data_IF_767061150257
#
_entry.id   IF_767061150257
#
_cell.length_a   1.000
_cell.length_b   1.000
_cell.length_c   1.000
_cell.angle_alpha   90.00
_cell.angle_beta   90.00
_cell.angle_gamma   90.00
#
_symmetry.space_group_name_H-M   'P 1'
#
loop_
_entity.id
_entity.type
_entity.pdbx_description
1 polymer ?
#
# COMPACT_ATOMS: atom_id res chain seq x y z
N UNK A 1 9.76 39.23 10.32
CA UNK A 1 9.78 38.30 11.02
C UNK A 1 11.20 36.84 10.72
N UNK A 2 11.22 36.20 11.82
CA UNK A 2 12.20 35.44 11.44
C UNK A 2 11.49 33.62 11.70
N UNK A 3 11.68 33.44 10.32
CA UNK A 3 10.73 31.90 10.82
C UNK A 3 11.61 30.87 11.42
N UNK A 4 11.27 30.44 12.29
CA UNK A 4 11.83 28.46 12.59
C UNK A 4 11.96 28.07 11.77
N UNK A 5 13.26 26.97 11.67
CA UNK A 5 12.84 25.82 11.13
C UNK A 5 12.09 24.77 12.41
N UNK A 6 11.48 23.87 11.55
CA UNK A 6 10.79 22.81 12.21
C UNK A 6 11.28 21.16 12.27
N UNK A 7 11.68 20.68 13.50
CA UNK A 7 11.54 21.34 14.36
C UNK A 7 12.33 22.31 15.10
N UNK A 8 12.20 23.21 15.91
CA UNK A 8 12.99 24.07 16.20
C UNK A 8 14.11 23.41 17.27
N UNK A 9 15.40 24.18 17.26
CA UNK A 9 16.53 23.30 18.04
C UNK A 9 16.38 24.15 19.55
N UNK A 10 16.09 25.43 19.32
CA UNK A 10 15.71 26.23 20.45
C UNK A 10 15.26 26.01 21.39
N UNK A 11 13.89 25.55 20.70
CA UNK A 11 13.15 24.77 21.73
C UNK A 11 13.09 23.36 21.99
N UNK A 12 13.46 22.28 21.42
CA UNK A 12 14.08 21.22 21.71
C UNK A 12 14.59 21.11 23.18
N UNK A 13 15.67 22.15 23.68
CA UNK A 13 16.54 21.88 24.68
C UNK A 13 16.27 22.98 25.83
N UNK A 14 14.82 23.87 25.53
CA UNK A 14 14.09 24.43 26.35
C UNK A 14 12.61 24.50 26.59
N UNK A 15 12.11 23.26 26.28
CA UNK A 15 10.80 23.13 25.97
C UNK A 15 9.82 23.06 27.34
N UNK A 16 10.99 23.09 28.54
CA UNK A 16 10.06 23.42 30.13
C UNK A 16 10.07 24.75 30.56
N UNK A 17 10.60 25.30 29.83
CA UNK A 17 11.20 26.86 30.48
C UNK A 17 10.22 27.93 30.06
N UNK A 18 9.31 28.45 30.62
CA UNK A 18 8.61 29.36 29.99
C UNK A 18 9.12 30.83 29.81
N UNK A 19 10.07 31.40 30.60
CA UNK A 19 11.05 32.88 30.26
C UNK A 19 11.91 32.46 28.96
N UNK A 20 12.34 31.01 28.92
CA UNK A 20 13.16 31.15 27.46
C UNK A 20 12.31 30.88 26.41
N UNK A 21 11.24 30.28 26.08
CA UNK A 21 10.52 30.19 25.13
C UNK A 21 9.61 31.68 24.97
N UNK A 22 9.27 32.56 25.97
CA UNK A 22 9.06 33.70 25.62
C UNK A 22 10.06 34.64 24.60
N UNK A 23 11.08 34.63 25.87
CA UNK A 23 12.54 35.64 25.22
C UNK A 23 12.47 34.93 23.46
N UNK A 24 12.49 33.91 22.93
CA UNK A 24 12.91 33.25 21.67
C UNK A 24 11.58 33.94 21.29
N UNK A 25 10.15 34.48 21.34
CA UNK A 25 9.46 34.59 20.56
C UNK A 25 9.46 36.57 20.62
N UNK A 26 9.88 36.72 21.43
CA UNK A 26 9.91 38.28 21.86
C UNK A 26 11.37 38.88 20.51
N UNK A 27 12.14 37.89 20.41
CA UNK A 27 13.08 38.34 19.85
C UNK A 27 12.84 38.28 17.88
N UNK A 28 11.20 38.16 17.97
CA UNK A 28 10.37 38.03 16.24
C UNK A 28 10.69 36.78 15.73
N UNK A 29 10.98 35.74 16.55
CA UNK A 29 10.57 34.11 15.84
C UNK A 29 9.20 33.97 15.68
N UNK A 30 8.59 33.80 14.23
CA UNK A 30 7.40 32.79 14.50
C UNK A 30 7.78 31.42 14.19
N UNK A 31 7.30 30.80 15.64
CA UNK A 31 8.28 29.59 16.17
C UNK A 31 6.88 28.74 16.63
N UNK A 32 6.21 27.84 15.77
CA UNK A 32 5.65 26.86 15.45
C UNK A 32 5.66 26.00 16.95
N UNK A 33 6.80 25.77 17.36
CA UNK A 33 7.18 24.24 18.35
C UNK A 33 6.98 25.45 19.70
N UNK A 34 7.71 26.38 19.84
CA UNK A 34 7.57 27.39 21.07
C UNK A 34 6.10 27.61 21.36
N UNK A 35 5.54 27.95 20.58
CA UNK A 35 4.03 28.59 21.05
C UNK A 35 3.44 26.95 21.93
N UNK A 36 3.39 25.99 20.98
CA UNK A 36 2.92 25.01 21.38
C UNK A 36 3.42 24.22 22.65
N UNK A 37 4.62 24.06 23.20
CA UNK A 37 5.62 24.10 24.42
C UNK A 37 4.66 25.24 25.04
N UNK A 38 4.87 26.47 25.10
CA UNK A 38 4.02 27.37 25.40
C UNK A 38 2.50 27.26 25.98
N UNK A 39 1.86 26.46 25.30
CA UNK A 39 0.18 26.08 26.05
C UNK A 39 0.14 24.94 26.59
N UNK A 40 0.81 24.16 26.56
CA UNK A 40 1.73 23.00 27.66
C UNK A 40 1.62 23.49 29.15
N UNK A 41 2.69 24.66 29.10
CA UNK A 41 3.12 25.08 30.42
C UNK A 41 2.42 26.24 31.08
N UNK A 42 1.44 26.77 30.59
CA UNK A 42 0.59 27.71 31.04
C UNK A 42 -0.40 27.15 31.68
N UNK A 43 -0.98 27.31 33.18
CA UNK A 43 -1.98 26.83 33.54
C UNK A 43 -3.68 27.53 33.44
N UNK A 44 -3.47 28.72 32.45
CA UNK A 44 -4.22 30.25 32.58
C UNK A 44 -5.16 29.57 31.69
N UNK A 45 -6.41 29.46 31.30
CA UNK A 45 -7.40 28.48 30.27
C UNK A 45 -7.19 29.97 28.92
N UNK A 46 -7.44 30.98 28.86
CA UNK A 46 -6.87 32.27 28.45
C UNK A 46 -6.00 32.32 28.34
N UNK A 47 -5.07 32.43 28.39
CA UNK A 47 -3.48 32.20 28.08
C UNK A 47 -3.17 30.90 27.19
N UNK A 48 -3.43 30.05 27.65
CA UNK A 48 -3.82 28.59 26.50
C UNK A 48 -4.29 28.82 25.46
N UNK A 49 -5.43 29.45 25.11
CA UNK A 49 -6.07 29.93 24.31
C UNK A 49 -5.30 30.42 23.30
N UNK A 50 -4.67 31.70 24.06
CA UNK A 50 -4.31 32.81 22.72
C UNK A 50 -2.50 32.04 22.50
N UNK A 51 -1.87 30.88 22.73
CA UNK A 51 -0.92 30.41 22.49
C UNK A 51 -1.39 29.33 21.37
N UNK A 52 -2.29 28.69 21.58
CA UNK A 52 -2.43 27.66 20.43
C UNK A 52 -3.71 28.61 19.31
N UNK A 53 -4.17 29.38 19.46
CA UNK A 53 -4.25 30.47 18.24
C UNK A 53 -3.13 30.96 17.41
N UNK A 54 -2.57 31.31 18.39
CA UNK A 54 -0.73 31.00 17.54
C UNK A 54 -0.38 30.45 17.00
N UNK A 55 -0.18 29.33 17.08
CA UNK A 55 0.11 27.98 16.64
C UNK A 55 -0.60 27.56 15.09
N UNK A 56 -2.16 27.95 15.84
CA UNK A 56 -3.04 27.55 14.63
C UNK A 56 -2.74 28.30 13.36
N UNK A 57 -2.65 29.43 13.80
CA UNK A 57 -2.07 30.63 12.48
C UNK A 57 -0.97 30.23 11.80
N UNK A 58 -0.15 29.91 12.45
CA UNK A 58 1.14 29.72 12.15
C UNK A 58 1.13 27.92 11.37
N UNK A 59 0.07 27.19 11.55
CA UNK A 59 -0.45 25.33 11.00
C UNK A 59 -1.83 25.33 10.26
N UNK A 60 -2.30 25.84 9.69
CA UNK A 60 -3.38 26.18 9.20
C UNK A 60 -4.25 24.82 8.84
N UNK A 61 -3.08 23.94 8.02
CA UNK A 61 -3.77 22.60 7.60
C UNK A 61 -3.17 21.22 8.54
N UNK A 62 -2.95 21.31 9.70
CA UNK A 62 -2.76 20.70 10.76
C UNK A 62 -4.17 20.19 11.81
N UNK A 63 -5.03 19.72 11.85
CA UNK A 63 -5.79 18.93 11.90
C UNK A 63 -5.97 19.24 13.91
N UNK A 64 -4.89 18.86 13.95
CA UNK A 64 -4.95 18.32 15.64
C UNK A 64 -4.82 19.52 16.37
N UNK A 65 -3.86 20.66 16.01
CA UNK A 65 -3.48 21.92 16.40
C UNK A 65 -4.71 22.85 15.96
N UNK A 66 -5.76 22.94 15.22
CA UNK A 66 -6.91 23.33 14.77
C UNK A 66 -7.77 23.08 16.15
N UNK A 67 -8.13 21.79 16.18
CA UNK A 67 -8.72 21.28 17.71
C UNK A 67 -8.75 21.36 18.95
N UNK A 68 -7.30 21.26 19.21
CA UNK A 68 -6.90 21.71 20.04
C UNK A 68 -7.09 23.43 20.69
N UNK A 69 -7.14 23.87 19.56
CA UNK A 69 -6.92 25.93 19.25
C UNK A 69 -8.44 25.70 19.50
N UNK A 70 -9.38 25.05 19.34
CA UNK A 70 -10.94 25.18 19.36
C UNK A 70 -11.72 24.75 20.55
N UNK A 71 -11.27 23.74 21.18
CA UNK A 71 -11.42 23.03 22.26
C UNK A 71 -10.87 24.22 23.56
N UNK A 72 -9.69 24.89 23.39
CA UNK A 72 -9.54 25.60 24.57
C UNK A 72 -10.19 26.71 24.61
N UNK A 73 -10.79 27.18 23.11
CA UNK A 73 -11.59 28.35 23.05
C UNK A 73 -13.15 27.82 23.74
N UNK A 74 -13.45 26.84 23.51
CA UNK A 74 -15.07 26.38 23.97
C UNK A 74 -14.62 26.26 25.47
N UNK A 75 -13.52 26.00 26.23
CA UNK A 75 -13.48 26.55 27.67
C UNK A 75 -13.23 27.86 28.15
N UNK A 76 -12.89 28.70 27.49
CA UNK A 76 -12.79 30.12 27.75
C UNK A 76 -14.84 30.81 27.37
N UNK A 77 -15.31 30.19 26.40
CA UNK A 77 -16.33 30.80 25.04
C UNK A 77 -16.99 29.46 25.13
N UNK A 78 -17.84 28.64 26.65
CA UNK A 78 -18.30 27.58 26.26
C UNK A 78 -19.54 27.85 25.28
N UNK A 79 -20.39 29.22 24.72
CA UNK A 79 -21.17 29.58 24.13
C UNK A 79 -21.13 30.01 22.46
N UNK A 80 -19.80 29.75 22.04
CA UNK A 80 -18.99 30.11 20.89
C UNK A 80 -20.04 29.01 19.61
N UNK A 81 -20.86 29.19 19.12
CA UNK A 81 -21.33 28.69 17.75
C UNK A 81 -20.29 28.33 17.03
N UNK A 82 -19.98 29.21 16.43
CA UNK A 82 -18.85 28.47 15.65
C UNK A 82 -17.59 28.15 15.85
N UNK A 83 -17.12 28.51 16.80
CA UNK A 83 -15.80 27.11 17.26
C UNK A 83 -16.86 25.88 17.50
N UNK A 84 -17.95 25.90 18.24
CA UNK A 84 -18.59 24.30 18.09
C UNK A 84 -18.79 23.81 16.61
N UNK A 85 -19.33 24.44 15.71
CA UNK A 85 -19.51 24.10 14.74
C UNK A 85 -18.25 23.26 13.90
N UNK A 86 -17.17 24.19 14.24
CA UNK A 86 -16.10 23.70 13.40
C UNK A 86 -15.10 22.66 13.99
N UNK A 87 -15.36 22.60 15.10
CA UNK A 87 -15.14 21.35 16.50
C UNK A 87 -15.75 20.19 15.68
N UNK A 88 -17.52 20.63 15.76
CA UNK A 88 -18.34 19.35 15.18
C UNK A 88 -17.72 18.77 13.57
N UNK A 89 -17.52 20.07 12.83
CA UNK A 89 -17.31 19.71 11.55
C UNK A 89 -15.67 18.54 11.19
N UNK A 90 -14.99 19.39 12.13
CA UNK A 90 -13.37 18.47 12.22
C UNK A 90 -13.63 17.19 12.24
N UNK A 91 -14.63 16.65 13.63
CA UNK A 91 -14.48 15.57 14.31
C UNK A 91 -15.24 14.85 13.20
N UNK A 92 -16.59 15.22 12.14
CA UNK A 92 -17.12 14.63 11.36
C UNK A 92 -16.20 14.34 9.75
N UNK A 93 -15.32 15.19 9.99
CA UNK A 93 -14.23 14.99 8.99
C UNK A 93 -13.30 13.34 9.63
N UNK A 94 -13.01 13.33 11.05
CA UNK A 94 -12.06 12.96 11.40
C UNK A 94 -13.06 11.18 11.06
N UNK A 95 -14.08 10.91 11.69
CA UNK A 95 -14.92 9.79 12.09
C UNK A 95 -15.48 9.48 10.26
N UNK A 96 -15.56 10.38 9.67
CA UNK A 96 -15.82 9.85 7.62
C UNK A 96 -14.43 9.42 7.75
N UNK A 97 -12.95 10.23 7.98
CA UNK A 97 -11.65 9.69 7.23
C UNK A 97 -11.65 8.17 8.02
N UNK A 98 -11.90 7.84 9.37
CA UNK A 98 -12.10 6.53 10.34
C UNK A 98 -12.89 5.19 9.67
N UNK A 99 -14.24 6.01 9.30
CA UNK A 99 -15.46 4.88 8.06
C UNK A 99 -15.18 4.82 7.03
N UNK A 100 -14.19 5.55 6.58
CA UNK A 100 -13.50 5.39 4.96
C UNK A 100 -12.68 4.27 5.18
N UNK A 101 -11.97 3.87 5.85
CA UNK A 101 -11.06 3.04 6.53
C UNK A 101 -11.89 1.57 6.75
N UNK A 102 -12.87 1.59 7.68
CA UNK A 102 -13.40 0.65 7.83
C UNK A 102 -14.53 -0.22 7.42
N UNK A 103 -14.92 0.20 6.14
CA UNK A 103 -15.88 -0.15 5.51
C UNK A 103 -15.35 -0.06 3.83
N UNK A 104 -14.14 0.84 3.38
CA UNK A 104 -13.20 0.43 2.28
C UNK A 104 -11.55 0.15 3.20
N UNK A 105 -11.64 -0.83 3.33
CA UNK A 105 -10.59 -1.63 3.77
C UNK A 105 -10.26 -2.13 1.98
N UNK A 106 -9.93 -1.44 0.61
CA UNK A 106 -9.19 -2.66 -0.54
C UNK A 106 -8.63 -3.88 0.27
N UNK A 107 -9.77 -4.51 -0.27
CA UNK A 107 -9.24 -5.86 0.22
C UNK A 107 -7.83 -5.89 -0.21
N UNK A 108 -6.92 -6.46 0.79
CA UNK A 108 -5.83 -6.41 0.03
C UNK A 108 -5.86 -7.00 -1.32
N UNK A 109 -5.23 -6.77 -2.42
CA UNK A 109 -5.01 -7.04 -3.58
C UNK A 109 -3.79 -7.53 -4.02
N UNK A 110 -3.59 -8.73 -4.05
CA UNK A 110 -2.15 -8.72 -4.51
C UNK A 110 -1.94 -8.06 -5.64
N UNK A 111 -0.38 -7.32 -5.73
CA UNK A 111 0.15 -6.50 -6.50
C UNK A 111 -0.30 -6.81 -7.74
N UNK A 112 -0.33 -6.01 -9.06
CA UNK A 112 -0.85 -6.45 -10.54
C UNK A 112 0.65 -6.71 -10.94
N UNK A 113 0.47 -7.55 -11.95
CA UNK A 113 1.94 -8.74 -12.51
C UNK A 113 2.74 -7.46 -12.88
N UNK A 114 1.78 -6.53 -13.67
CA UNK A 114 3.49 -5.00 -14.38
C UNK A 114 3.81 -4.54 -13.22
N UNK A 115 2.86 -4.33 -12.32
CA UNK A 115 3.75 -3.42 -11.02
C UNK A 115 4.89 -4.08 -9.98
N UNK A 116 4.56 -5.81 -9.64
CA UNK A 116 6.31 -6.07 -9.62
C UNK A 116 6.71 -6.51 -10.66
N UNK A 117 6.72 -6.41 -11.84
CA UNK A 117 7.66 -6.12 -12.42
C UNK A 117 8.09 -5.33 -13.08
N UNK A 118 8.01 -4.27 -12.70
CA UNK A 118 8.88 -2.66 -12.35
C UNK A 118 9.64 -2.65 -11.50
N UNK A 119 8.72 -3.01 -10.51
CA UNK A 119 9.30 -3.64 -8.75
C UNK A 119 10.70 -4.23 -8.86
N UNK A 120 10.59 -4.91 -9.56
CA UNK A 120 12.18 -6.38 -10.10
C UNK A 120 13.04 -5.39 -10.50
N UNK A 121 12.76 -4.59 -11.33
CA UNK A 121 13.45 -4.24 -12.91
C UNK A 121 13.59 -4.73 -13.74
N UNK A 122 12.51 -5.73 -13.71
CA UNK A 122 12.21 -6.43 -14.70
C UNK A 122 11.88 -5.17 -16.50
N UNK A 123 10.90 -4.66 -16.22
CA UNK A 123 10.37 -3.28 -16.65
C UNK A 123 11.03 -2.32 -16.57
N UNK A 124 10.93 -1.13 -17.50
CA UNK A 124 10.59 0.23 -17.03
C UNK A 124 8.62 0.63 -16.62
N UNK A 125 8.44 1.58 -16.24
CA UNK A 125 6.94 1.82 -15.94
C UNK A 125 6.66 2.51 -17.58
N UNK A 126 7.75 2.83 -18.28
CA UNK A 126 7.87 3.42 -19.83
C UNK A 126 7.32 2.32 -20.37
N UNK A 127 7.62 1.09 -20.50
CA UNK A 127 7.83 -0.46 -21.20
C UNK A 127 6.23 -0.93 -21.03
N UNK A 128 5.67 -0.72 -19.77
CA UNK A 128 4.89 -1.44 -18.95
C UNK A 128 3.41 -0.31 -19.58
N UNK A 129 3.58 1.07 -19.76
CA UNK A 129 2.42 1.66 -19.87
C UNK A 129 2.27 1.47 -21.74
N UNK A 130 3.40 1.25 -22.21
CA UNK A 130 3.16 1.16 -23.38
C UNK A 130 2.86 -0.33 -23.87
N UNK A 131 2.57 -1.65 -23.54
CA UNK A 131 2.54 -2.75 -23.37
C UNK A 131 0.78 -3.01 -22.82
N UNK A 132 0.44 -1.86 -22.24
CA UNK A 132 -0.66 -1.35 -21.74
C UNK A 132 -2.02 -1.14 -22.84
N UNK A 133 -1.13 -0.22 -23.47
CA UNK A 133 -1.64 0.32 -24.44
C UNK A 133 -1.89 -0.08 -25.46
N UNK A 134 -0.49 -1.12 -26.23
CA UNK A 134 -1.03 -1.86 -27.09
C UNK A 134 -1.93 -3.25 -26.73
N UNK A 135 -1.93 -3.29 -25.23
CA UNK A 135 -3.42 -4.18 -25.07
C UNK A 135 -4.36 -3.76 -25.33
N UNK A 136 -4.83 -2.95 -24.85
CA UNK A 136 -6.36 -1.68 -24.90
C UNK A 136 -6.05 -1.75 -26.49
N UNK A 137 -5.54 -1.20 -27.68
CA UNK A 137 -5.45 -0.97 -28.89
C UNK A 137 -5.47 -2.27 -29.84
N UNK A 138 -5.42 -3.25 -28.77
CA UNK A 138 -5.05 -4.57 -29.75
C UNK A 138 -6.57 -5.13 -30.19
N UNK A 139 -6.71 -5.46 -31.75
CA UNK A 139 -8.01 -6.00 -32.11
C UNK A 139 -8.01 -7.62 -32.05
N UNK A 140 -9.52 -7.78 -32.00
CA UNK A 140 -10.05 -9.35 -31.43
C UNK A 140 -8.93 -10.61 -32.26
N UNK A 141 -7.84 -10.60 -33.05
CA UNK A 141 -7.58 -11.65 -33.33
C UNK A 141 -5.95 -11.86 -32.75
N UNK A 142 -5.30 -11.40 -32.08
CA UNK A 142 -4.38 -11.88 -31.62
C UNK A 142 -4.86 -12.70 -30.08
N UNK A 143 -4.56 -13.91 -29.87
CA UNK A 143 -5.47 -14.63 -28.86
C UNK A 143 -4.78 -14.50 -27.36
N UNK A 144 -3.32 -13.57 -27.21
CA UNK A 144 -2.64 -13.58 -26.25
C UNK A 144 -3.04 -12.28 -25.70
N UNK A 145 -4.15 -11.69 -24.89
CA UNK A 145 -4.17 -10.52 -24.30
C UNK A 145 -3.49 -10.49 -22.95
N UNK A 146 -2.58 -11.79 -22.49
CA UNK A 146 -1.72 -11.29 -21.40
C UNK A 146 -0.63 -10.40 -20.94
N UNK A 147 -0.47 -9.43 -20.50
CA UNK A 147 0.83 -8.75 -20.51
C UNK A 147 1.92 -9.26 -20.37
N UNK A 148 2.03 -10.46 -19.93
CA UNK A 148 3.43 -11.26 -19.61
C UNK A 148 3.80 -11.92 -20.82
N UNK A 149 2.39 -12.45 -21.87
CA UNK A 149 3.17 -13.04 -22.64
C UNK A 149 3.46 -11.60 -24.12
N UNK A 150 2.63 -10.81 -24.00
CA UNK A 150 2.67 -9.68 -24.85
C UNK A 150 4.54 -9.03 -24.62
N UNK A 151 5.01 -8.85 -23.56
CA UNK A 151 6.46 -8.61 -22.53
C UNK A 151 7.03 -9.91 -23.39
N UNK A 152 6.82 -11.20 -23.40
CA UNK A 152 7.97 -11.82 -23.61
C UNK A 152 8.01 -11.89 -25.86
N UNK A 153 6.82 -11.86 -25.97
CA UNK A 153 6.96 -11.84 -27.62
C UNK A 153 7.68 -10.98 -28.15
N UNK A 154 7.45 -9.19 -27.41
CA UNK A 154 8.37 -8.13 -27.68
C UNK A 154 9.52 -8.28 -27.57
N UNK A 155 10.22 -9.45 -26.81
CA UNK A 155 11.67 -9.45 -26.07
C UNK A 155 12.19 -8.44 -24.79
N UNK A 156 10.85 -7.91 -24.10
CA UNK A 156 11.24 -6.64 -23.08
C UNK A 156 11.60 -7.41 -21.84
N UNK A 157 10.84 -9.12 -21.67
CA UNK A 157 11.18 -9.52 -20.51
C UNK A 157 11.82 -11.00 -20.71
N UNK A 158 12.28 -11.53 -19.65
CA UNK A 158 12.82 -13.13 -19.90
C UNK A 158 11.64 -14.00 -19.30
N UNK A 159 11.72 -15.13 -19.87
CA UNK A 159 11.01 -16.54 -18.91
C UNK A 159 10.83 -16.45 -17.33
N UNK A 160 12.49 -16.47 -17.37
CA UNK A 160 12.75 -16.24 -15.88
C UNK A 160 12.09 -15.28 -14.82
N UNK A 161 12.68 -14.14 -15.41
CA UNK A 161 11.61 -12.37 -15.29
C UNK A 161 10.06 -13.11 -14.63
N UNK A 162 9.60 -12.95 -15.68
CA UNK A 162 8.42 -13.43 -15.31
C UNK A 162 7.94 -14.73 -14.42
N UNK A 163 8.45 -15.73 -14.54
CA UNK A 163 8.05 -16.66 -13.75
C UNK A 163 8.37 -16.34 -12.06
N UNK A 164 9.32 -15.61 -11.68
CA UNK A 164 10.01 -14.78 -10.74
C UNK A 164 8.56 -13.80 -10.20
N UNK A 165 8.05 -13.10 -11.16
CA UNK A 165 7.30 -12.00 -10.62
C UNK A 165 5.85 -12.30 -10.65
N UNK A 166 5.61 -13.78 -11.26
CA UNK A 166 4.35 -14.70 -11.18
C UNK A 166 3.93 -15.36 -9.65
N UNK A 167 5.59 -15.55 -9.13
CA UNK A 167 5.83 -16.79 -8.13
C UNK A 167 5.58 -15.83 -6.72
N UNK A 168 6.25 -14.36 -7.07
CA UNK A 168 5.76 -13.00 -5.64
C UNK A 168 4.50 -12.67 -5.95
N UNK A 169 3.58 -12.62 -6.84
CA UNK A 169 2.47 -12.41 -7.16
C UNK A 169 1.02 -13.56 -6.19
N UNK A 170 1.95 -14.60 -6.44
CA UNK A 170 1.08 -15.95 -5.70
C UNK A 170 1.52 -16.10 -4.36
N UNK A 171 2.72 -15.48 -3.87
CA UNK A 171 2.99 -15.47 -2.48
C UNK A 171 1.94 -14.76 -1.30
N UNK A 172 2.23 -13.26 -2.38
CA UNK A 172 1.23 -12.12 -1.93
C UNK A 172 -0.29 -12.51 -1.85
N UNK A 173 -0.87 -13.07 -2.86
CA UNK A 173 -2.00 -14.06 -2.82
C UNK A 173 -2.54 -15.08 -1.43
N UNK A 174 -1.70 -15.87 -1.02
CA UNK A 174 -1.18 -16.68 -0.04
C UNK A 174 -1.50 -16.19 1.34
N UNK A 175 -0.41 -14.78 1.40
CA UNK A 175 -0.42 -14.37 2.67
C UNK A 175 -1.83 -13.66 2.99
N UNK A 176 -2.83 -13.21 1.77
CA UNK A 176 -3.84 -12.84 2.03
C UNK A 176 -5.10 -13.90 1.96
N UNK A 177 -4.82 -15.15 2.20
CA UNK A 177 -5.41 -16.16 1.97
C UNK A 177 -6.73 -16.35 1.19
N UNK A 178 -6.27 -15.73 -0.08
CA UNK A 178 -7.22 -15.82 -1.18
C UNK A 178 -6.96 -17.51 -2.04
N UNK A 179 -7.54 -18.55 -1.85
CA UNK A 179 -7.43 -19.91 -2.52
C UNK A 179 -6.90 -19.91 -3.49
N UNK A 180 -6.44 -21.01 -3.84
CA UNK A 180 -5.23 -21.27 -4.76
C UNK A 180 -6.09 -21.22 -6.15
N UNK A 181 -5.98 -20.60 -7.15
CA UNK A 181 -6.64 -20.45 -8.29
C UNK A 181 -6.31 -21.38 -9.51
N UNK A 182 -4.95 -21.94 -9.77
CA UNK A 182 -4.53 -22.56 -10.56
C UNK A 182 -3.48 -24.08 -9.84
N UNK A 183 -3.56 -25.11 -10.67
CA UNK A 183 -2.39 -25.85 -9.92
C UNK A 183 -1.44 -25.49 -9.45
N UNK A 184 -0.88 -25.19 -10.40
CA UNK A 184 1.05 -24.41 -9.82
C UNK A 184 0.60 -24.21 -8.27
N UNK A 185 -0.60 -22.82 -7.81
CA UNK A 185 -0.55 -22.71 -6.81
C UNK A 185 -1.21 -23.75 -5.60
N UNK A 186 -1.85 -24.39 -6.24
CA UNK A 186 -2.34 -25.45 -5.39
C UNK A 186 -1.32 -26.35 -5.23
N UNK A 187 -0.32 -26.61 -5.90
CA UNK A 187 0.88 -27.81 -5.83
C UNK A 187 1.87 -27.39 -4.67
N UNK A 188 2.09 -25.72 -4.30
CA UNK A 188 3.21 -25.10 -3.50
C UNK A 188 2.46 -25.13 -2.20
N UNK A 189 0.80 -24.80 -2.04
CA UNK A 189 0.03 -24.70 -0.75
C UNK A 189 0.02 -26.29 -0.05
N UNK A 190 0.06 -27.45 -1.09
CA UNK A 190 0.11 -28.41 -0.38
C UNK A 190 1.31 -29.13 -0.25
N UNK A 191 2.29 -28.27 -0.80
CA UNK A 191 3.82 -29.05 -0.45
C UNK A 191 4.11 -29.59 -0.87
N UNK A 192 3.44 -30.01 -2.46
CA UNK A 192 4.21 -31.13 -3.30
C UNK A 192 4.92 -30.93 -3.90
N UNK A 193 5.45 -29.21 -4.46
CA UNK A 193 6.84 -28.82 -4.83
C UNK A 193 7.13 -27.52 -4.11
N UNK A 194 8.23 -26.71 -3.85
CA UNK A 194 8.58 -25.53 -3.17
C UNK A 194 8.30 -24.31 -4.44
N UNK A 195 8.02 -23.05 -4.13
CA UNK A 195 8.03 -21.96 -4.94
C UNK A 195 8.52 -22.52 -6.07
N UNK A 196 10.25 -22.31 -5.18
CA UNK A 196 11.70 -21.86 -6.14
C UNK A 196 11.50 -23.15 -7.64
N UNK A 197 11.04 -24.40 -6.85
CA UNK A 197 10.69 -25.48 -7.88
C UNK A 197 9.64 -24.99 -8.91
N UNK A 198 8.44 -24.30 -8.63
CA UNK A 198 7.55 -23.42 -9.31
C UNK A 198 8.04 -22.98 -10.13
N UNK A 199 8.80 -21.90 -9.81
CA UNK A 199 9.78 -21.14 -10.61
C UNK A 199 10.58 -21.59 -11.31
N UNK A 200 11.16 -22.61 -11.67
CA UNK A 200 11.75 -23.16 -12.64
C UNK A 200 11.34 -23.72 -13.37
N UNK A 201 9.95 -24.49 -13.15
CA UNK A 201 8.89 -25.05 -14.17
C UNK A 201 8.40 -24.39 -15.09
N UNK A 202 8.00 -22.87 -14.38
CA UNK A 202 7.28 -22.20 -15.35
C UNK A 202 8.28 -21.67 -16.14
N UNK A 203 9.23 -21.16 -15.59
CA UNK A 203 10.54 -20.24 -16.38
C UNK A 203 10.74 -21.13 -17.80
N UNK A 204 10.84 -22.74 -17.40
CA UNK A 204 10.69 -24.08 -18.25
C UNK A 204 9.74 -24.02 -19.45
N UNK A 205 8.77 -24.12 -19.02
CA UNK A 205 7.48 -23.62 -20.13
C UNK A 205 7.30 -22.31 -20.07
N UNK A 206 7.58 -21.41 -19.95
CA UNK A 206 7.80 -19.98 -20.69
C UNK A 206 8.50 -20.20 -22.19
N UNK A 207 9.60 -20.31 -21.66
CA UNK A 207 10.91 -20.81 -22.85
C UNK A 207 10.34 -21.33 -23.79
N UNK A 208 10.02 -22.66 -23.60
CA UNK A 208 9.44 -24.00 -24.60
C UNK A 208 8.30 -23.58 -25.29
N UNK A 209 7.10 -22.69 -24.83
CA UNK A 209 6.31 -21.64 -25.75
C UNK A 209 6.93 -21.25 -26.15
N UNK A 210 7.78 -19.91 -26.16
CA UNK A 210 8.41 -19.37 -27.06
C UNK A 210 9.01 -20.24 -28.19
N UNK A 211 9.48 -21.46 -28.66
CA UNK A 211 9.53 -22.15 -29.49
C UNK A 211 9.13 -22.30 -30.16
N UNK A 212 7.84 -22.41 -29.59
CA UNK A 212 6.45 -23.22 -30.29
C UNK A 212 6.05 -24.79 -29.84
N UNK A 213 6.63 -25.29 -28.29
CA UNK A 213 6.61 -26.60 -28.01
C UNK A 213 5.97 -26.45 -26.35
N UNK A 214 4.58 -26.22 -27.07
CA UNK A 214 3.52 -26.21 -25.83
C UNK A 214 3.63 -27.38 -25.25
N UNK A 215 3.80 -27.31 -23.75
CA UNK A 215 3.89 -27.94 -22.80
C UNK A 215 2.92 -28.01 -21.67
N UNK A 216 2.16 -29.01 -20.65
CA UNK A 216 1.58 -28.22 -19.74
C UNK A 216 2.27 -28.02 -18.39
N UNK A 217 2.08 -27.19 -17.28
CA UNK A 217 2.87 -27.29 -16.33
C UNK A 217 3.13 -28.45 -15.91
N UNK A 218 2.22 -29.16 -15.64
CA UNK A 218 2.12 -30.78 -15.08
C UNK A 218 2.97 -31.86 -15.50
N UNK A 219 2.90 -32.09 -16.69
CA UNK A 219 4.16 -32.25 -17.54
C UNK A 219 5.14 -32.12 -17.53
N UNK A 220 5.87 -30.68 -17.23
CA UNK A 220 7.14 -30.16 -17.20
C UNK A 220 7.11 -30.64 -15.53
N UNK A 221 6.89 -30.57 -14.75
CA UNK A 221 7.24 -30.92 -13.60
C UNK A 221 7.20 -32.72 -13.55
N UNK A 222 6.64 -33.32 -13.82
CA UNK A 222 7.07 -34.44 -14.31
C UNK A 222 8.19 -34.78 -14.78
N UNK A 223 8.59 -34.17 -15.83
CA UNK A 223 9.60 -34.40 -16.56
C UNK A 223 11.04 -33.55 -16.18
N UNK A 224 10.61 -32.77 -14.92
CA UNK A 224 11.98 -32.22 -14.19
C UNK A 224 12.01 -33.03 -12.78
N UNK A 225 10.88 -34.66 -12.62
CA UNK A 225 11.56 -35.24 -11.65
C UNK A 225 10.78 -34.56 -10.21
N UNK A 226 9.81 -33.71 -10.35
CA UNK A 226 9.44 -32.91 -8.87
C UNK A 226 8.41 -33.25 -8.30
N UNK A 227 7.91 -34.16 -9.20
CA UNK A 227 6.43 -34.28 -9.04
C UNK A 227 6.27 -36.09 -9.86
N UNK A 228 5.29 -37.01 -9.28
CA UNK A 228 4.65 -38.22 -10.24
C UNK A 228 3.58 -37.71 -10.76
N UNK A 229 3.23 -38.48 -11.94
CA UNK A 229 2.29 -38.31 -12.72
C UNK A 229 0.86 -38.53 -11.43
N UNK A 230 0.74 -39.03 -10.88
CA UNK A 230 -0.06 -39.85 -9.75
C UNK A 230 -0.63 -38.86 -8.92
N UNK A 231 0.32 -38.41 -8.50
CA UNK A 231 0.69 -36.60 -7.67
C UNK A 231 0.29 -35.41 -8.32
N UNK A 232 0.46 -35.45 -9.90
CA UNK A 232 -0.55 -34.39 -10.50
C UNK A 232 -1.97 -34.68 -10.46
N UNK A 233 -2.72 -35.78 -10.99
CA UNK A 233 -3.86 -36.54 -10.86
C UNK A 233 -4.78 -36.57 -9.86
N UNK A 234 -3.84 -36.50 -8.29
CA UNK A 234 -4.39 -36.16 -7.07
C UNK A 234 -4.86 -34.90 -6.81
N UNK A 235 -3.69 -33.98 -7.62
CA UNK A 235 -3.66 -32.45 -6.80
C UNK A 235 -4.66 -31.61 -7.81
N UNK A 236 -5.17 -32.31 -9.28
CA UNK A 236 -5.75 -31.60 -9.90
C UNK A 236 -7.78 -31.85 -9.00
N UNK A 237 -8.22 -33.57 -8.64
CA UNK A 237 -8.81 -34.04 -8.80
C UNK A 237 -9.25 -33.39 -7.15
N UNK A 238 -8.29 -33.03 -6.38
CA UNK A 238 -8.35 -32.49 -5.09
C UNK A 238 -8.62 -31.27 -5.00
N UNK A 239 -7.94 -30.04 -5.67
CA UNK A 239 -8.25 -28.83 -6.50
C UNK A 239 -9.80 -28.60 -6.82
N UNK A 240 -10.01 -29.58 -7.61
CA UNK A 240 -11.11 -29.26 -8.35
C UNK A 240 -12.49 -29.46 -7.68
N UNK A 241 -12.44 -30.60 -6.55
CA UNK A 241 -13.29 -30.29 -5.26
C UNK A 241 -13.16 -29.22 -4.36
N UNK A 242 -11.85 -28.82 -3.77
CA UNK A 242 -11.81 -28.01 -2.95
C UNK A 242 -12.39 -26.47 -3.29
N UNK A 243 -12.39 -26.01 -4.89
CA UNK A 243 -13.27 -24.89 -6.10
C UNK A 243 -14.85 -25.46 -5.83
N UNK A 244 -15.41 -26.61 -5.85
CA UNK A 244 -16.51 -27.15 -5.96
C UNK A 244 -17.22 -26.78 -4.66
N UNK A 245 -16.72 -27.32 -3.50
CA UNK A 245 -17.19 -27.06 -1.98
C UNK A 245 -17.21 -26.01 -2.05
N UNK A 246 -16.54 -24.58 -2.82
CA UNK A 246 -16.75 -23.08 -2.09
C UNK A 246 -18.08 -22.78 -2.98
N UNK A 247 -18.40 -23.39 -3.91
CA UNK A 247 -19.75 -22.87 -4.84
C UNK A 247 -20.56 -24.17 -4.75
N UNK A 248 -20.65 -24.67 -3.80
CA UNK A 248 -21.67 -25.55 -3.60
C UNK A 248 -22.56 -25.09 -2.32
N UNK A 249 -23.71 -25.65 -2.51
CA UNK A 249 -24.70 -25.52 -1.41
C UNK A 249 -24.41 -26.49 -0.47
#
# INVERSE_FOLDING_TARGET
MKQCTHPCSVVAHNHTSIERLRAHLIEGHQCLDAWLALSDLVNDPRQRRDCLERAAVLAPENEQIQMAYLQAQLVVEPGDVAAQRRMAEIRTMQLIADVKTLHFHERPKARLIGDILVEIGAISSQELQEVLRYQKSGSVISADRRVGQILLQRGLITPSKLAKALIMQQQERSQLRIAPQVLGEYLVEQNYITPEQLELALAEQLRLDQRGQRLSLGQILVRLTMVTQKQIEEAVDDQQRAFWSKFGY
#
